data_IF_629626699876
#
_entry.id   IF_629626699876
#
_cell.length_a   1.000
_cell.length_b   1.000
_cell.length_c   1.000
_cell.angle_alpha   90.00
_cell.angle_beta   90.00
_cell.angle_gamma   90.00
#
_symmetry.space_group_name_H-M   'P 1'
#
loop_
_entity.id
_entity.type
_entity.pdbx_description
1 polymer ?
#
# COMPACT_ATOMS: atom_id res chain seq x y z
N UNK A 1 10.05 76.23 -4.36
CA UNK A 1 9.36 75.00 -5.62
C UNK A 1 8.67 73.95 -4.87
N UNK A 2 7.28 74.06 -5.12
CA UNK A 2 5.93 73.55 -4.25
C UNK A 2 6.17 72.16 -4.99
N UNK A 3 6.23 71.10 -4.38
CA UNK A 3 6.05 69.30 -4.87
C UNK A 3 4.71 68.90 -4.62
N UNK A 4 3.57 69.29 -5.03
CA UNK A 4 2.25 68.32 -5.33
C UNK A 4 2.46 67.36 -5.45
N UNK A 5 2.39 65.81 -4.27
CA UNK A 5 2.36 64.93 -3.98
C UNK A 5 0.60 64.55 -4.44
N UNK A 6 0.84 64.12 -5.97
CA UNK A 6 -0.84 63.67 -6.43
C UNK A 6 -0.57 61.84 -5.68
N UNK A 7 -1.83 61.85 -4.92
CA UNK A 7 -2.31 60.31 -4.55
C UNK A 7 -3.09 59.63 -5.67
N UNK A 8 -2.51 58.11 -5.60
CA UNK A 8 -3.27 56.97 -6.50
C UNK A 8 -4.28 56.57 -6.10
N UNK A 9 -4.74 56.19 -7.13
CA UNK A 9 -6.63 56.09 -7.34
C UNK A 9 -7.01 54.82 -6.59
N UNK A 10 -7.76 54.59 -5.99
CA UNK A 10 -8.59 53.67 -5.58
C UNK A 10 -8.81 52.43 -6.36
N UNK A 11 -8.33 51.55 -5.65
CA UNK A 11 -8.24 49.52 -6.42
C UNK A 11 -9.66 48.96 -6.67
N UNK A 12 -10.31 48.61 -7.76
CA UNK A 12 -11.53 47.98 -8.02
C UNK A 12 -11.82 47.02 -6.43
N UNK A 13 -13.40 46.61 -6.46
CA UNK A 13 -13.46 45.47 -5.14
C UNK A 13 -13.25 44.27 -5.70
N UNK A 14 -12.54 43.46 -4.61
CA UNK A 14 -12.57 42.22 -5.30
C UNK A 14 -13.58 41.26 -4.97
N UNK A 15 -13.86 40.57 -6.62
CA UNK A 15 -15.11 39.60 -6.23
C UNK A 15 -14.27 38.33 -5.68
N UNK A 16 -15.81 38.15 -4.90
CA UNK A 16 -15.35 36.76 -4.05
C UNK A 16 -16.07 35.73 -4.55
N UNK A 17 -15.36 35.33 -5.73
CA UNK A 17 -15.98 33.58 -6.26
C UNK A 17 -16.69 32.50 -4.84
N UNK A 18 -17.95 32.57 -4.87
CA UNK A 18 -18.52 31.61 -3.83
C UNK A 18 -18.12 30.12 -4.47
N UNK A 19 -18.04 29.41 -3.28
CA UNK A 19 -17.62 27.68 -3.54
C UNK A 19 -18.64 27.16 -4.07
N UNK A 20 -19.05 26.29 -5.18
CA UNK A 20 -19.34 25.83 -5.68
C UNK A 20 -19.03 24.52 -5.12
N UNK A 21 -19.38 23.48 -4.31
CA UNK A 21 -19.37 21.97 -4.26
C UNK A 21 -20.64 21.39 -4.71
N UNK A 22 -20.13 20.31 -5.33
CA UNK A 22 -21.55 19.39 -5.66
C UNK A 22 -21.44 19.37 -7.82
N UNK A 23 -20.88 18.65 -7.82
CA UNK A 23 -20.99 17.33 -8.52
C UNK A 23 -20.08 16.03 -8.94
N UNK A 24 -19.99 15.38 -8.64
CA UNK A 24 -19.85 14.03 -8.59
C UNK A 24 -19.99 13.20 -9.95
N UNK A 25 -19.32 13.92 -11.08
CA UNK A 25 -19.58 13.07 -12.21
C UNK A 25 -18.81 11.53 -12.34
N UNK A 26 -19.52 10.48 -12.61
CA UNK A 26 -18.46 9.13 -12.91
C UNK A 26 -17.77 9.39 -14.30
N UNK A 27 -16.97 9.85 -14.62
CA UNK A 27 -16.28 10.14 -15.98
C UNK A 27 -14.55 9.30 -15.69
N UNK A 28 -14.57 8.01 -17.07
CA UNK A 28 -13.41 7.25 -16.92
C UNK A 28 -12.27 7.88 -16.35
N UNK A 29 -11.71 6.83 -15.47
CA UNK A 29 -10.75 7.73 -14.75
C UNK A 29 -9.71 8.09 -15.52
N UNK A 30 -9.71 9.83 -15.87
CA UNK A 30 -8.13 10.65 -16.41
C UNK A 30 -7.05 9.94 -15.36
N UNK A 31 -5.86 9.51 -16.11
CA UNK A 31 -4.93 9.15 -14.42
C UNK A 31 -4.98 10.54 -13.90
N UNK A 32 -4.36 10.27 -12.53
CA UNK A 32 -4.29 11.25 -11.21
C UNK A 32 -3.69 12.39 -12.16
N UNK A 33 -4.39 13.17 -12.29
CA UNK A 33 -3.57 14.66 -12.39
C UNK A 33 -2.18 14.92 -11.19
N UNK A 34 -1.01 14.85 -11.76
CA UNK A 34 -0.14 15.42 -11.06
C UNK A 34 -0.69 16.37 -10.13
N UNK A 35 -0.99 16.77 -8.69
CA UNK A 35 -1.67 17.48 -8.21
C UNK A 35 -1.04 17.43 -6.37
N UNK A 36 0.50 17.91 -6.03
CA UNK A 36 0.77 17.82 -5.29
C UNK A 36 -0.24 18.60 -3.86
N UNK A 37 -0.29 17.62 -2.78
CA UNK A 37 -0.86 17.83 -1.54
C UNK A 37 -0.09 17.97 -0.47
N UNK A 38 -0.92 18.67 0.63
CA UNK A 38 -0.02 18.74 2.05
C UNK A 38 -0.34 17.77 2.99
N UNK A 39 -1.61 16.49 2.57
CA UNK A 39 -2.06 15.59 2.95
C UNK A 39 -1.09 14.43 2.50
N UNK A 40 -0.71 13.28 2.96
CA UNK A 40 -0.02 12.35 2.89
C UNK A 40 -1.38 11.36 1.77
N UNK A 41 -1.32 11.27 0.79
CA UNK A 41 -2.41 10.85 -0.12
C UNK A 41 -1.35 9.72 -1.24
N UNK A 42 -1.72 8.60 -1.54
CA UNK A 42 -1.39 7.40 -2.07
C UNK A 42 -1.21 7.71 -3.62
N UNK A 43 -0.19 7.96 -4.08
CA UNK A 43 -0.69 8.13 -5.83
C UNK A 43 -0.44 9.78 -5.88
N UNK A 44 -0.04 9.97 -4.67
CA UNK A 44 0.46 12.25 -5.21
C UNK A 44 1.49 12.75 -4.25
N UNK A 45 2.12 13.25 -5.27
CA UNK A 45 3.11 13.87 -4.53
C UNK A 45 3.08 14.52 -2.97
N UNK A 46 3.91 14.69 -1.94
CA UNK A 46 3.26 15.02 -0.79
C UNK A 46 4.55 16.73 -0.61
N UNK A 47 3.48 17.60 -0.62
CA UNK A 47 4.22 18.97 0.18
C UNK A 47 4.23 18.51 1.24
N UNK A 48 5.94 19.16 1.75
CA UNK A 48 6.23 19.48 3.17
C UNK A 48 6.58 20.64 3.14
N UNK A 49 6.35 21.66 4.28
CA UNK A 49 6.48 22.96 4.31
C UNK A 49 6.45 24.16 3.15
N UNK A 50 5.13 23.57 2.93
CA UNK A 50 4.99 24.36 1.28
C UNK A 50 5.74 24.49 -0.13
N UNK A 51 6.99 23.41 0.48
CA UNK A 51 7.70 22.70 -0.34
C UNK A 51 7.70 21.57 -1.59
N UNK A 52 7.87 21.36 -2.44
CA UNK A 52 8.23 20.28 -3.18
C UNK A 52 9.69 20.12 -3.77
N UNK A 53 9.86 18.46 -3.94
CA UNK A 53 11.22 18.57 -4.33
C UNK A 53 11.29 18.86 -6.04
N UNK A 54 12.53 19.37 -6.70
CA UNK A 54 12.42 19.34 -8.36
C UNK A 54 13.94 18.87 -8.38
N UNK A 55 14.34 17.97 -8.68
CA UNK A 55 15.53 17.37 -8.95
C UNK A 55 16.08 17.85 -10.42
N UNK A 56 17.55 18.13 -10.43
CA UNK A 56 18.15 17.87 -11.85
C UNK A 56 17.95 17.49 -12.39
N UNK A 57 17.87 17.81 -14.39
CA UNK A 57 17.99 16.68 -15.27
C UNK A 57 18.94 15.94 -15.05
N UNK A 58 18.80 14.28 -15.32
CA UNK A 58 19.78 13.25 -15.26
C UNK A 58 20.69 13.06 -14.11
N UNK A 59 19.76 13.76 -12.69
CA UNK A 59 20.35 12.90 -11.37
C UNK A 59 19.58 11.83 -11.01
N UNK A 60 21.09 10.69 -10.56
CA UNK A 60 20.46 9.45 -9.95
C UNK A 60 19.39 8.83 -9.23
N UNK A 61 18.27 8.46 -9.48
CA UNK A 61 17.41 7.71 -8.41
C UNK A 61 18.39 7.88 -6.72
N UNK A 62 17.27 8.61 -5.61
CA UNK A 62 18.12 8.52 -4.06
C UNK A 62 17.75 7.30 -3.89
N UNK A 63 19.36 6.40 -3.52
CA UNK A 63 18.58 5.05 -3.11
C UNK A 63 18.12 5.36 -1.64
N UNK A 64 17.92 6.61 -1.10
CA UNK A 64 17.22 6.46 0.50
C UNK A 64 16.08 6.61 0.51
N UNK A 65 15.17 7.68 -0.71
CA UNK A 65 13.54 7.80 -0.91
C UNK A 65 13.29 7.51 -2.50
N UNK A 66 14.01 7.01 -3.29
CA UNK A 66 13.53 6.65 -4.36
C UNK A 66 12.96 8.05 -5.24
N UNK A 67 13.65 9.38 -5.09
CA UNK A 67 12.90 10.21 -5.34
C UNK A 67 11.28 11.08 -4.97
N UNK A 68 10.94 9.94 -3.46
CA UNK A 68 9.75 10.16 -3.24
C UNK A 68 9.75 11.40 -2.26
N UNK A 69 10.84 11.88 -1.39
CA UNK A 69 11.28 12.60 -0.57
C UNK A 69 11.51 12.11 0.93
N UNK A 70 10.38 10.70 0.84
CA UNK A 70 10.02 9.90 2.08
C UNK A 70 11.34 8.78 2.09
N UNK A 71 10.95 8.41 3.45
CA UNK A 71 11.85 7.20 3.22
C UNK A 71 10.96 5.85 3.59
N UNK A 72 11.29 4.43 3.20
CA UNK A 72 10.31 3.96 3.48
C UNK A 72 10.63 3.45 4.53
N UNK A 73 9.39 3.42 5.58
CA UNK A 73 9.33 2.59 6.71
C UNK A 73 9.81 1.32 6.64
N UNK A 74 10.61 0.95 7.64
CA UNK A 74 11.09 -0.23 7.88
C UNK A 74 10.38 -1.62 7.77
N UNK A 75 10.29 -2.03 6.58
CA UNK A 75 9.35 -3.96 6.84
C UNK A 75 8.17 -3.99 5.95
N UNK A 76 7.78 -2.53 5.60
CA UNK A 76 6.58 -2.09 4.89
C UNK A 76 6.60 -1.62 3.56
N UNK A 77 7.75 -1.04 2.60
CA UNK A 77 7.93 -0.61 1.61
C UNK A 77 7.50 0.25 1.10
N UNK A 78 6.30 0.71 1.82
CA UNK A 78 5.73 2.02 1.63
C UNK A 78 6.94 3.09 1.99
N UNK A 79 6.18 4.61 1.49
CA UNK A 79 6.96 5.90 1.68
C UNK A 79 6.20 6.36 3.20
N UNK A 80 6.73 6.73 4.06
CA UNK A 80 6.60 7.43 5.68
C UNK A 80 6.77 8.84 5.74
N UNK A 81 5.54 9.45 5.42
CA UNK A 81 5.93 10.76 5.45
C UNK A 81 6.31 11.15 6.93
N UNK A 82 6.33 10.98 8.03
CA UNK A 82 7.20 11.56 9.04
C UNK A 82 8.52 11.29 9.03
N UNK A 83 9.33 10.59 7.91
CA UNK A 83 10.70 10.01 7.43
C UNK A 83 11.00 10.55 6.61
N UNK A 84 11.07 12.45 6.57
CA UNK A 84 11.39 12.99 5.50
C UNK A 84 12.98 12.71 5.06
N UNK A 85 13.39 12.75 4.20
CA UNK A 85 14.45 12.11 3.35
C UNK A 85 15.25 13.41 3.42
N UNK A 86 16.06 13.71 5.17
CA UNK A 86 16.50 15.22 4.73
C UNK A 86 17.73 15.96 4.32
N UNK A 87 18.90 15.23 3.02
CA UNK A 87 19.50 15.20 2.13
C UNK A 87 18.69 15.92 0.84
N UNK A 88 17.66 15.09 0.51
CA UNK A 88 17.07 15.57 -0.33
C UNK A 88 15.45 16.81 -0.09
N UNK A 89 15.36 17.14 0.78
CA UNK A 89 14.71 18.07 1.35
C UNK A 89 15.41 18.95 1.51
N UNK A 90 16.85 19.14 1.69
CA UNK A 90 17.83 20.61 2.28
C UNK A 90 18.33 20.71 0.48
N UNK A 91 18.85 19.95 -0.35
CA UNK A 91 19.10 20.16 -1.33
C UNK A 91 18.22 20.72 -2.46
N UNK A 92 17.02 19.78 -2.89
CA UNK A 92 16.52 19.51 -3.56
C UNK A 92 14.75 20.29 -3.51
N UNK A 93 14.38 20.46 -1.99
CA UNK A 93 13.12 21.61 -1.59
C UNK A 93 13.35 22.75 -2.87
N UNK A 94 12.28 22.55 -3.16
CA UNK A 94 11.88 24.20 -3.77
C UNK A 94 10.55 24.80 -3.21
N UNK A 95 10.18 26.24 -2.76
CA UNK A 95 9.00 26.28 -3.02
C UNK A 95 8.12 26.51 -3.85
N UNK A 96 6.59 25.88 -2.97
CA UNK A 96 5.57 25.33 -4.26
C UNK A 96 5.08 26.76 -4.99
N UNK A 97 5.33 27.76 -5.38
CA UNK A 97 5.29 29.14 -6.01
C UNK A 97 4.54 28.80 -7.77
N UNK A 98 3.63 29.67 -7.82
CA UNK A 98 3.24 29.58 -9.24
C UNK A 98 3.98 29.07 -10.39
N UNK A 99 5.43 29.71 -10.77
CA UNK A 99 5.72 28.82 -12.07
C UNK A 99 6.00 27.35 -12.03
N UNK A 100 6.70 27.06 -10.46
CA UNK A 100 6.07 25.58 -9.61
C UNK A 100 5.30 24.87 -10.09
N UNK A 101 3.86 25.51 -9.86
CA UNK A 101 2.85 24.98 -9.61
C UNK A 101 2.33 24.52 -10.95
N UNK A 102 2.12 25.70 -11.94
CA UNK A 102 2.00 25.75 -13.58
C UNK A 102 2.69 24.81 -14.16
N UNK A 103 4.14 24.50 -13.70
CA UNK A 103 4.87 23.29 -14.40
C UNK A 103 4.34 21.92 -14.43
N UNK A 104 3.86 21.83 -12.42
CA UNK A 104 3.51 20.22 -12.40
C UNK A 104 2.24 19.80 -12.68
N UNK A 105 1.22 20.97 -13.18
CA UNK A 105 0.13 20.75 -13.59
C UNK A 105 0.10 20.48 -15.26
N UNK A 106 0.95 20.56 -15.77
CA UNK A 106 1.36 20.67 -17.25
C UNK A 106 1.76 19.12 -17.27
N UNK A 107 1.05 18.68 -18.46
CA UNK A 107 0.66 16.98 -19.22
C UNK A 107 2.06 17.33 -20.33
N UNK A 108 2.99 16.23 -20.60
CA UNK A 108 3.45 15.36 -19.12
C UNK A 108 3.93 15.85 -18.70
N UNK A 109 3.74 15.38 -17.09
CA UNK A 109 4.57 15.92 -15.49
C UNK A 109 6.06 15.64 -16.03
N UNK A 110 6.75 16.69 -16.01
CA UNK A 110 8.27 16.94 -16.06
C UNK A 110 8.55 15.78 -14.91
N UNK A 111 9.74 14.25 -15.18
CA UNK A 111 10.00 13.25 -14.80
C UNK A 111 11.02 14.09 -13.54
N UNK A 112 11.19 14.49 -13.74
CA UNK A 112 12.63 15.79 -12.82
C UNK A 112 11.50 16.39 -11.54
N UNK A 113 10.38 15.66 -11.29
CA UNK A 113 10.08 16.61 -9.96
C UNK A 113 9.63 15.15 -8.96
N UNK A 114 9.23 15.38 -8.08
CA UNK A 114 9.15 14.42 -6.45
C UNK A 114 8.11 13.24 -7.03
N UNK A 115 8.71 12.35 -7.10
CA UNK A 115 7.61 11.19 -7.16
C UNK A 115 6.23 10.83 -6.53
N UNK A 116 5.48 10.24 -6.59
CA UNK A 116 4.39 10.10 -6.04
C UNK A 116 4.80 9.15 -4.62
N UNK A 117 3.86 9.32 -3.94
CA UNK A 117 3.79 8.65 -2.81
C UNK A 117 3.78 6.86 -2.92
N UNK A 118 4.34 6.27 -2.63
CA UNK A 118 4.44 4.70 -2.79
C UNK A 118 2.67 4.23 -1.64
N UNK A 119 1.87 3.49 -2.09
CA UNK A 119 0.93 3.27 -1.75
C UNK A 119 1.48 2.50 0.06
N UNK A 120 1.24 3.14 1.09
CA UNK A 120 1.07 2.20 2.15
C UNK A 120 0.45 1.01 2.12
N UNK A 121 1.21 -0.48 2.19
CA UNK A 121 0.19 -1.92 2.46
C UNK A 121 -0.72 -1.27 3.42
N UNK A 122 -2.20 -1.23 2.98
CA UNK A 122 -2.96 -1.11 4.20
C UNK A 122 -2.50 -2.30 5.29
N UNK A 123 -2.25 -2.30 6.04
CA UNK A 123 -2.29 -3.20 7.79
C UNK A 123 -4.14 -3.24 7.86
N UNK A 124 -4.34 -4.08 6.84
CA UNK A 124 -5.11 -4.99 6.86
C UNK A 124 -5.24 -5.44 8.58
N UNK A 125 -6.45 -4.50 9.37
CA UNK A 125 -6.62 -5.43 10.74
C UNK A 125 -6.41 -6.40 10.48
N UNK A 126 -6.12 -7.40 11.66
CA UNK A 126 -5.98 -8.88 11.04
C UNK A 126 -7.29 -9.17 11.29
N UNK A 127 -8.02 -9.08 10.55
CA UNK A 127 -9.54 -9.50 10.67
C UNK A 127 -9.81 -10.43 11.47
N UNK A 128 -9.88 -10.23 12.54
CA UNK A 128 -10.52 -11.37 14.22
C UNK A 128 -10.93 -12.27 13.68
N UNK A 129 -9.93 -13.36 13.51
CA UNK A 129 -10.69 -14.45 13.05
C UNK A 129 -11.93 -15.09 13.57
N UNK A 130 -13.16 -14.93 12.13
CA UNK A 130 -14.32 -15.49 13.09
C UNK A 130 -13.93 -17.44 13.50
N UNK A 131 -13.95 -17.02 14.77
CA UNK A 131 -13.79 -18.30 15.84
C UNK A 131 -15.32 -18.94 15.27
N UNK A 132 -15.34 -19.20 13.60
CA UNK A 132 -16.39 -20.31 13.34
C UNK A 132 -15.80 -21.89 13.95
N UNK A 133 -16.26 -22.10 14.83
CA UNK A 133 -16.27 -23.38 15.49
C UNK A 133 -16.41 -24.43 14.69
N UNK A 134 -15.52 -25.40 14.93
CA UNK A 134 -15.34 -26.50 14.32
C UNK A 134 -16.65 -27.58 15.48
N UNK A 135 -17.30 -28.18 14.33
CA UNK A 135 -18.07 -29.10 14.94
C UNK A 135 -17.40 -30.30 14.89
N UNK A 136 -17.24 -31.42 15.96
CA UNK A 136 -16.49 -32.51 15.94
C UNK A 136 -15.01 -32.42 16.65
N UNK A 137 -14.90 -32.33 17.80
CA UNK A 137 -13.89 -33.10 18.35
C UNK A 137 -14.38 -33.36 19.35
N UNK A 138 -14.69 -34.92 19.38
CA UNK A 138 -15.06 -36.11 20.33
C UNK A 138 -14.12 -35.83 21.22
N UNK A 139 -14.44 -35.19 22.63
CA UNK A 139 -13.28 -35.85 23.28
C UNK A 139 -13.44 -37.11 24.10
N UNK A 140 -12.22 -37.94 23.82
CA UNK A 140 -12.16 -38.98 24.54
C UNK A 140 -11.10 -38.82 25.90
N UNK A 141 -12.00 -38.59 26.63
CA UNK A 141 -11.36 -38.55 28.45
C UNK A 141 -9.95 -39.66 28.15
N UNK A 142 -8.70 -38.87 28.62
CA UNK A 142 -8.08 -40.07 29.46
C UNK A 142 -7.48 -39.29 30.49
N UNK A 143 -7.76 -39.67 31.69
CA UNK A 143 -7.17 -39.80 33.13
C UNK A 143 -5.84 -39.74 33.32
N UNK A 144 -5.15 -39.20 33.83
CA UNK A 144 -3.93 -39.31 34.56
C UNK A 144 -2.62 -38.67 34.54
N UNK A 145 -2.08 -38.20 35.36
CA UNK A 145 -0.24 -37.51 35.46
C UNK A 145 0.31 -36.54 35.86
N UNK A 146 -0.09 -36.32 37.04
CA UNK A 146 0.98 -34.83 37.28
C UNK A 146 2.16 -35.94 37.50
N UNK A 147 3.38 -35.17 36.80
CA UNK A 147 4.56 -34.90 38.63
C UNK A 147 4.97 -33.59 38.18
N UNK A 148 5.49 -33.01 39.38
CA UNK A 148 6.24 -32.03 40.71
C UNK A 148 7.53 -32.14 39.97
N UNK A 149 8.14 -31.53 39.96
CA UNK A 149 9.61 -31.08 40.35
C UNK A 149 10.40 -29.98 39.47
N UNK A 150 10.54 -28.93 40.62
CA UNK A 150 11.13 -28.47 41.78
C UNK A 150 12.85 -28.57 41.08
N UNK A 151 14.20 -27.69 40.90
CA UNK A 151 15.56 -27.65 40.91
C UNK A 151 16.08 -26.05 40.10
N UNK A 152 16.04 -25.07 40.46
CA UNK A 152 17.23 -24.55 41.23
C UNK A 152 18.41 -25.29 40.08
N UNK A 153 18.98 -23.78 39.54
CA UNK A 153 20.81 -23.77 39.57
C UNK A 153 21.56 -24.33 38.55
N UNK A 154 22.47 -23.12 38.23
CA UNK A 154 23.89 -23.60 37.85
C UNK A 154 24.65 -22.85 36.76
N UNK A 155 25.73 -22.27 36.38
CA UNK A 155 26.41 -21.82 35.71
C UNK A 155 27.31 -22.83 34.90
N UNK A 156 27.95 -21.92 33.68
CA UNK A 156 28.57 -22.69 33.00
C UNK A 156 28.18 -23.18 31.28
N UNK A 157 28.04 -23.26 29.96
CA UNK A 157 30.00 -22.89 29.88
C UNK A 157 30.27 -23.64 28.84
N UNK A 158 30.38 -23.22 27.77
CA UNK A 158 31.10 -24.21 26.62
C UNK A 158 30.66 -25.25 25.43
N UNK A 159 30.88 -24.97 24.29
CA UNK A 159 31.21 -25.62 23.16
C UNK A 159 30.90 -27.47 22.63
N UNK A 160 30.38 -27.82 21.28
CA UNK A 160 30.45 -28.88 21.47
C UNK A 160 29.40 -29.07 20.14
N UNK A 161 29.93 -29.45 18.92
CA UNK A 161 29.00 -30.06 18.03
C UNK A 161 27.85 -30.86 18.27
N UNK A 162 27.43 -31.67 17.07
CA UNK A 162 26.54 -32.67 17.01
C UNK A 162 25.05 -33.08 16.53
N UNK A 163 24.90 -33.64 15.13
CA UNK A 163 23.96 -33.85 15.17
C UNK A 163 22.45 -33.53 15.33
N UNK A 164 22.00 -33.21 14.12
CA UNK A 164 20.88 -33.94 13.16
C UNK A 164 19.49 -34.07 14.20
N UNK A 165 18.02 -34.00 14.68
CA UNK A 165 17.18 -34.19 14.63
C UNK A 165 15.79 -33.78 13.78
N UNK A 166 15.28 -34.34 12.45
CA UNK A 166 14.11 -34.28 11.76
C UNK A 166 13.31 -33.72 12.45
N UNK A 167 12.84 -32.38 12.39
CA UNK A 167 11.15 -32.27 12.44
C UNK A 167 10.28 -32.74 11.88
N UNK A 168 9.44 -33.15 11.77
CA UNK A 168 8.19 -33.36 11.17
C UNK A 168 7.17 -32.01 10.87
N UNK A 169 7.06 -32.47 9.74
CA UNK A 169 6.17 -30.82 8.84
C UNK A 169 4.90 -31.34 9.22
N UNK A 170 4.15 -31.56 9.99
CA UNK A 170 2.57 -31.43 10.33
C UNK A 170 1.89 -30.91 8.77
N UNK A 171 1.84 -31.41 7.83
CA UNK A 171 1.33 -31.18 6.62
C UNK A 171 -0.44 -31.54 6.89
N UNK A 172 -0.71 -30.13 6.80
CA UNK A 172 -2.08 -29.33 6.87
C UNK A 172 -2.18 -29.60 5.21
N UNK A 173 -3.19 -30.75 4.89
CA UNK A 173 -3.73 -30.96 3.70
C UNK A 173 -4.03 -30.01 2.97
N UNK A 174 -3.60 -29.49 1.71
CA UNK A 174 -4.65 -28.26 0.80
C UNK A 174 -6.02 -28.51 0.30
N UNK A 175 -6.36 -27.55 1.39
CA UNK A 175 -7.76 -27.61 0.85
C UNK A 175 -8.33 -26.97 -0.51
N UNK A 176 -8.65 -28.17 -1.60
CA UNK A 176 -8.57 -28.33 -2.74
C UNK A 176 -9.96 -27.56 -3.56
N UNK A 177 -9.97 -26.39 -3.45
CA UNK A 177 -11.09 -25.59 -4.18
C UNK A 177 -11.34 -25.96 -5.54
N UNK A 178 -12.03 -26.99 -5.89
CA UNK A 178 -12.42 -27.87 -7.07
C UNK A 178 -13.53 -26.54 -7.80
N UNK A 179 -12.18 -25.80 -8.96
CA UNK A 179 -12.89 -25.09 -9.79
C UNK A 179 -13.73 -26.05 -10.44
N UNK A 180 -15.38 -26.26 -10.67
CA UNK A 180 -15.96 -26.73 -11.49
C UNK A 180 -16.68 -26.23 -12.48
N UNK A 181 -15.94 -26.27 -13.56
CA UNK A 181 -16.48 -25.70 -15.05
C UNK A 181 -18.02 -26.16 -15.23
N UNK A 182 -18.63 -26.90 -14.54
CA UNK A 182 -19.79 -27.67 -14.68
C UNK A 182 -20.85 -26.23 -14.26
N UNK A 183 -21.98 -25.36 -15.51
CA UNK A 183 -22.80 -24.91 -14.84
C UNK A 183 -23.89 -25.77 -14.20
N UNK A 184 -24.23 -24.98 -12.68
CA UNK A 184 -25.08 -26.05 -12.08
C UNK A 184 -26.48 -25.99 -12.65
N UNK A 185 -27.15 -26.98 -12.68
CA UNK A 185 -28.76 -27.27 -13.70
C UNK A 185 -29.76 -26.85 -12.77
N UNK A 186 -29.35 -26.33 -12.15
CA UNK A 186 -30.67 -25.54 -10.76
C UNK A 186 -30.69 -24.43 -10.87
N UNK A 187 -31.42 -23.15 -11.79
CA UNK A 187 -31.27 -21.65 -11.96
C UNK A 187 -31.37 -20.96 -10.48
N UNK A 188 -29.86 -19.98 -10.78
CA UNK A 188 -30.34 -19.25 -9.17
C UNK A 188 -28.61 -18.96 -8.85
N UNK A 189 -27.36 -19.52 -9.29
CA UNK A 189 -26.21 -19.54 -8.62
C UNK A 189 -25.56 -18.33 -9.79
N UNK A 190 -25.52 -16.87 -8.99
CA UNK A 190 -24.25 -16.21 -9.46
C UNK A 190 -22.92 -16.53 -9.64
N UNK A 191 -22.30 -16.96 -10.98
CA UNK A 191 -21.13 -17.41 -11.13
C UNK A 191 -20.35 -16.03 -11.33
N UNK A 192 -19.01 -15.67 -10.46
CA UNK A 192 -17.89 -14.78 -10.15
C UNK A 192 -17.10 -14.70 -10.79
N UNK A 193 -16.59 -14.05 -11.61
CA UNK A 193 -15.07 -14.25 -11.67
C UNK A 193 -14.16 -13.93 -10.91
N UNK A 194 -13.02 -14.56 -10.63
CA UNK A 194 -12.07 -14.32 -10.25
C UNK A 194 -11.78 -12.29 -10.22
N UNK A 195 -11.64 -11.77 -9.06
CA UNK A 195 -11.40 -10.12 -9.59
C UNK A 195 -12.51 -9.40 -9.62
N UNK A 196 -13.33 -10.04 -9.53
CA UNK A 196 -15.05 -9.41 -9.32
C UNK A 196 -15.16 -8.67 -8.17
N UNK A 197 -15.49 -6.87 -8.31
CA UNK A 197 -15.49 -6.25 -7.72
C UNK A 197 -16.62 -6.77 -6.35
N UNK A 198 -17.34 -7.59 -7.04
CA UNK A 198 -18.64 -7.40 -6.04
C UNK A 198 -18.62 -8.67 -4.91
N UNK A 199 -17.49 -9.15 -5.05
CA UNK A 199 -16.71 -10.33 -4.23
C UNK A 199 -16.04 -9.41 -3.14
N UNK A 200 -16.02 -8.48 -3.04
CA UNK A 200 -15.21 -7.03 -1.89
C UNK A 200 -13.65 -7.27 -2.11
N UNK A 201 -13.29 -6.90 -1.47
CA UNK A 201 -11.69 -6.86 -0.59
C UNK A 201 -10.77 -5.86 -2.11
N UNK A 202 -9.47 -6.09 -1.65
CA UNK A 202 -8.68 -5.52 -2.95
C UNK A 202 -7.96 -6.89 -3.89
N UNK A 203 -8.20 -5.80 -5.13
CA UNK A 203 -7.39 -6.87 -6.36
C UNK A 203 -6.14 -7.57 -5.99
N UNK A 204 -6.11 -8.47 -6.17
CA UNK A 204 -4.76 -9.57 -5.40
C UNK A 204 -3.38 -9.01 -6.60
N UNK A 205 -2.42 -8.37 -6.26
CA UNK A 205 -1.25 -7.64 -5.95
C UNK A 205 -0.34 -8.33 -6.67
N UNK A 206 -0.40 -10.12 -6.55
CA UNK A 206 0.52 -11.09 -7.10
C UNK A 206 0.01 -11.83 -8.55
N UNK A 207 -1.52 -11.75 -8.52
CA UNK A 207 -2.53 -12.36 -9.90
C UNK A 207 -2.58 -11.07 -10.82
N UNK A 208 -2.83 -9.98 -10.65
CA UNK A 208 -3.45 -9.05 -10.79
C UNK A 208 -4.83 -9.37 -11.08
N UNK A 209 -5.57 -10.07 -10.17
CA UNK A 209 -6.90 -10.08 -10.09
C UNK A 209 -7.18 -11.47 -10.76
N UNK A 210 -6.67 -12.15 -11.77
CA UNK A 210 -6.85 -13.66 -12.75
C UNK A 210 -7.17 -14.86 -11.28
N UNK A 211 -6.75 -14.83 -10.19
CA UNK A 211 -6.49 -15.64 -9.50
C UNK A 211 -5.52 -16.65 -9.66
N UNK A 212 -4.72 -16.83 -11.08
CA UNK A 212 -3.87 -17.32 -11.74
C UNK A 212 -2.49 -16.74 -11.73
N UNK A 213 -1.34 -17.52 -11.28
CA UNK A 213 0.14 -16.76 -11.70
C UNK A 213 0.78 -17.72 -12.77
N UNK A 214 1.61 -17.28 -13.88
CA UNK A 214 2.33 -17.92 -14.55
C UNK A 214 3.14 -18.53 -13.86
N UNK A 215 3.47 -19.92 -13.64
CA UNK A 215 4.36 -20.64 -13.40
C UNK A 215 5.77 -20.56 -14.91
N UNK A 216 6.60 -21.40 -14.00
CA UNK A 216 8.28 -21.68 -14.56
C UNK A 216 7.78 -22.34 -15.93
N UNK A 217 6.83 -23.31 -15.93
CA UNK A 217 6.68 -23.87 -17.69
C UNK A 217 5.69 -23.38 -18.20
N UNK A 218 4.86 -22.66 -18.36
CA UNK A 218 3.97 -22.60 -18.90
C UNK A 218 2.10 -23.31 -18.03
N UNK A 219 2.50 -23.46 -17.56
CA UNK A 219 1.06 -23.82 -15.98
C UNK A 219 0.65 -22.62 -15.59
N UNK A 220 -0.67 -22.80 -15.97
CA UNK A 220 -1.33 -21.95 -14.68
C UNK A 220 -1.68 -22.30 -13.55
N UNK A 221 -0.72 -21.76 -12.78
CA UNK A 221 -0.62 -22.49 -11.11
C UNK A 221 -1.92 -21.65 -10.26
N UNK A 222 -2.59 -21.64 -9.47
CA UNK A 222 -3.43 -20.92 -9.20
C UNK A 222 -2.36 -20.54 -7.72
N UNK A 223 -2.59 -18.54 -8.06
CA UNK A 223 -2.24 -17.98 -7.13
C UNK A 223 -2.45 -18.51 -5.78
N UNK A 224 -1.01 -18.41 -5.09
CA UNK A 224 -1.42 -18.78 -3.25
C UNK A 224 -1.77 -17.86 -2.72
N UNK A 225 -1.44 -16.74 -2.85
CA UNK A 225 -1.67 -15.69 -2.30
C UNK A 225 -3.53 -14.96 -2.09
N UNK A 226 -4.10 -15.20 -3.21
CA UNK A 226 -5.66 -15.34 -3.48
C UNK A 226 -6.66 -16.76 -3.31
N UNK A 227 -5.65 -17.41 -3.52
CA UNK A 227 -6.23 -18.88 -3.44
C UNK A 227 -7.21 -19.01 -4.84
N UNK A 228 -6.98 -18.62 -5.97
CA UNK A 228 -7.55 -18.35 -6.97
C UNK A 228 -8.84 -17.80 -7.28
N UNK A 229 -9.00 -16.64 -5.98
CA UNK A 229 -10.29 -15.90 -5.60
C UNK A 229 -10.25 -14.40 -7.23
N UNK A 230 -8.60 -13.93 -6.82
CA UNK A 230 -8.39 -12.97 -7.53
C UNK A 230 -8.26 -11.71 -6.61
N UNK A 231 -8.80 -11.87 -5.50
CA UNK A 231 -8.60 -10.50 -4.60
C UNK A 231 -8.81 -10.94 -3.03
N UNK A 232 -8.05 -10.58 -2.10
CA UNK A 232 -7.54 -10.41 -1.00
C UNK A 232 -8.01 -10.32 0.02
N UNK A 233 -8.57 -10.73 1.70
CA UNK A 233 -9.42 -10.25 2.24
C UNK A 233 -8.61 -10.36 3.46
#
# INVERSE_FOLDING_TARGET
>A
MSSTTTAPPPLPPRVQQDSESLASSDVPDEPPKYAPTTIATAGQPLLRNGQILVFPIGKDVCPKCHNTGYKPFVGTGGDDPNHPCRNCWKKYGRPFSGAIQIAALSTPTPTNYQRPLRPQPVHRPPTAAQFGGYPGAVYHGQEGGRPVMQGQGVYGGGGGGGASMGMGYNGVAPSQIHVTHQPPMGGGAIVLRPGDPRLGGMRCYRCGGDGTTWGILFQDETCDLCKGVGRVF
#
